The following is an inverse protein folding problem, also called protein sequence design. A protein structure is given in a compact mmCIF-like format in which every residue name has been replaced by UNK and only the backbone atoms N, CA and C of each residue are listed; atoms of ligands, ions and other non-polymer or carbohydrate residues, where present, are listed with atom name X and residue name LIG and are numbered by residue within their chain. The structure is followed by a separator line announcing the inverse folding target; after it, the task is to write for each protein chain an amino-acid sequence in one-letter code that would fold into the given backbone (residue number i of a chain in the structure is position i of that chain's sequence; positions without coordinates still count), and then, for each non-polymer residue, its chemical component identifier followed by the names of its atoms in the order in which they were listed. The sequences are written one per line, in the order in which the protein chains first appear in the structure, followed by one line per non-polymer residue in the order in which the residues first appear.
data_IF_523586196613
#
_entry.id   IF_523586196613
#
_cell.length_a   1.000
_cell.length_b   1.000
_cell.length_c   1.000
_cell.angle_alpha   90.00
_cell.angle_beta   90.00
_cell.angle_gamma   90.00
#
_symmetry.space_group_name_H-M   'P 1'
#
loop_
_entity.id
_entity.type
_entity.pdbx_description
1 polymer ?
#
# COMPACT_ATOMS: atom_id res chain seq x y z
N UNK A 1 -12.25 -12.71 -18.79
CA UNK A 1 -11.11 -11.42 -19.28
C UNK A 1 -12.07 -10.28 -18.07
N UNK A 2 -13.57 -10.01 -18.27
CA UNK A 2 -13.78 -8.58 -17.81
C UNK A 2 -13.82 -8.80 -16.00
N UNK A 3 -14.36 -9.69 -15.79
CA UNK A 3 -13.96 -10.12 -14.21
C UNK A 3 -12.95 -10.02 -13.51
N UNK A 4 -11.64 -10.25 -14.59
CA UNK A 4 -10.47 -9.97 -13.51
C UNK A 4 -9.39 -8.77 -13.75
N UNK A 5 -10.16 -8.06 -14.90
CA UNK A 5 -9.86 -6.52 -15.11
C UNK A 5 -10.42 -5.87 -13.82
N UNK A 6 -11.63 -6.42 -13.64
CA UNK A 6 -12.99 -5.66 -12.41
C UNK A 6 -11.77 -6.13 -11.25
N UNK A 7 -10.98 -7.01 -10.85
CA UNK A 7 -10.66 -7.27 -9.87
C UNK A 7 -8.93 -6.28 -9.33
N UNK A 8 -8.61 -6.55 -10.86
CA UNK A 8 -7.20 -5.57 -10.82
C UNK A 8 -7.51 -4.03 -10.57
N UNK A 9 -8.88 -3.15 -10.86
CA UNK A 9 -9.06 -2.02 -10.99
C UNK A 9 -9.43 -1.85 -9.78
N UNK A 10 -10.49 -2.82 -9.04
CA UNK A 10 -10.84 -2.64 -7.17
C UNK A 10 -9.57 -2.47 -6.55
N UNK A 11 -9.00 -3.51 -6.89
CA UNK A 11 -7.61 -3.56 -6.31
C UNK A 11 -6.76 -2.44 -6.23
N UNK A 12 -6.65 -1.64 -7.20
CA UNK A 12 -5.53 -1.09 -7.42
C UNK A 12 -6.43 0.80 -6.85
N UNK A 13 -7.37 0.91 -7.34
CA UNK A 13 -8.02 1.38 -6.43
C UNK A 13 -8.35 1.55 -5.10
N UNK A 14 -8.45 0.52 -4.57
CA UNK A 14 -7.76 0.25 -2.63
C UNK A 14 -6.31 0.69 -2.61
N UNK A 15 -5.68 0.39 -3.10
CA UNK A 15 -4.13 0.81 -2.85
C UNK A 15 -3.89 2.23 -2.83
N UNK A 16 -4.39 2.69 -3.94
CA UNK A 16 -4.58 4.28 -4.31
C UNK A 16 -5.49 4.79 -3.00
N UNK A 17 -6.57 4.60 -3.08
CA UNK A 17 -7.31 5.40 -1.83
C UNK A 17 -6.26 4.98 -0.45
N UNK A 18 -6.31 4.41 -0.14
CA UNK A 18 -5.37 4.01 0.96
C UNK A 18 -4.45 4.97 1.10
N UNK A 19 -3.26 4.93 0.37
CA UNK A 19 -1.93 5.46 0.26
C UNK A 19 -2.69 7.11 0.53
N UNK A 20 -3.51 7.52 -0.65
CA UNK A 20 -4.12 9.20 -0.34
C UNK A 20 -4.52 9.18 0.95
N UNK A 21 -5.46 8.05 1.59
CA UNK A 21 -5.73 8.59 3.05
C UNK A 21 -4.88 8.65 3.77
N UNK A 22 -3.75 7.54 3.89
CA UNK A 22 -2.34 8.19 4.61
C UNK A 22 -1.81 9.74 4.81
N UNK A 23 -1.92 9.89 3.60
CA UNK A 23 -1.11 11.07 2.98
C UNK A 23 -1.68 12.77 4.05
N UNK A 24 -3.08 12.66 3.23
CA UNK A 24 -4.24 13.71 4.23
C UNK A 24 -4.22 13.40 5.89
N UNK A 25 -4.14 11.96 6.53
CA UNK A 25 -4.21 11.59 7.43
C UNK A 25 -2.68 11.54 8.70
N UNK A 26 -2.06 11.67 7.92
CA UNK A 26 -0.52 12.01 8.43
C UNK A 26 -0.39 13.26 9.69
N UNK A 27 -0.92 14.36 9.09
CA UNK A 27 -1.14 15.25 9.98
C UNK A 27 -2.06 15.77 11.60
N UNK A 28 -3.27 14.66 11.31
CA UNK A 28 -3.80 14.72 12.15
C UNK A 28 -3.54 13.45 12.99
N UNK A 29 -2.39 12.59 12.62
CA UNK A 29 -2.16 11.76 13.38
C UNK A 29 -1.07 12.15 14.36
N UNK A 30 -0.38 13.34 14.32
CA UNK A 30 0.93 13.57 15.06
C UNK A 30 0.60 14.10 15.76
N UNK A 31 1.31 14.28 17.15
CA UNK A 31 1.08 14.37 18.40
C UNK A 31 1.19 16.61 18.28
N UNK A 32 0.24 17.13 19.08
CA UNK A 32 -0.09 18.83 18.90
C UNK A 32 1.25 19.11 19.10
N UNK A 33 2.11 18.96 20.05
CA UNK A 33 3.53 19.37 20.07
C UNK A 33 4.63 19.17 19.16
N UNK A 34 3.82 18.53 18.24
CA UNK A 34 5.25 17.77 16.94
C UNK A 34 4.58 18.61 15.50
N UNK A 35 3.29 19.05 15.42
CA UNK A 35 2.73 19.62 15.29
C UNK A 35 2.98 21.21 14.68
N UNK A 36 3.13 22.04 16.00
CA UNK A 36 3.09 22.99 15.66
C UNK A 36 5.04 23.64 15.78
N UNK A 37 5.62 22.25 16.35
CA UNK A 37 7.25 22.61 15.81
C UNK A 37 7.73 23.30 14.38
N UNK A 38 8.74 23.20 14.01
CA UNK A 38 9.64 23.77 12.72
C UNK A 38 9.69 22.35 11.61
N UNK A 39 10.02 21.22 12.62
CA UNK A 39 10.29 20.13 11.70
C UNK A 39 8.76 19.58 11.80
N UNK A 40 7.72 19.97 11.91
CA UNK A 40 6.67 18.97 11.89
C UNK A 40 6.17 18.48 10.23
N UNK A 41 6.75 18.97 9.10
CA UNK A 41 6.83 18.18 8.12
C UNK A 41 7.94 17.22 7.76
N UNK A 42 8.83 16.90 8.39
CA UNK A 42 9.73 15.93 8.01
C UNK A 42 9.23 14.44 9.47
N UNK A 43 8.31 15.14 10.51
CA UNK A 43 7.64 14.12 10.94
C UNK A 43 6.12 13.59 10.48
N UNK A 44 5.68 14.55 9.87
CA UNK A 44 4.10 13.95 8.78
C UNK A 44 5.11 13.19 7.91
N UNK A 45 5.63 13.72 6.89
CA UNK A 45 6.79 12.55 5.75
C UNK A 45 6.79 11.14 6.71
N UNK A 46 7.59 11.08 7.73
CA UNK A 46 8.07 9.80 8.23
C UNK A 46 6.76 9.22 8.68
N UNK A 47 5.71 9.65 9.25
CA UNK A 47 4.62 9.16 10.01
C UNK A 47 4.23 8.33 8.61
N UNK A 48 3.63 8.90 7.22
CA UNK A 48 3.10 8.76 6.22
C UNK A 48 3.91 7.66 6.03
N UNK A 49 5.03 7.50 5.56
CA UNK A 49 6.07 6.59 5.26
C UNK A 49 6.10 5.22 5.79
N UNK A 50 5.70 5.23 7.51
CA UNK A 50 5.64 4.08 8.12
C UNK A 50 3.96 3.69 8.25
N UNK A 51 3.31 4.58 7.88
CA UNK A 51 1.75 3.65 7.71
C UNK A 51 1.76 3.18 6.29
N UNK A 52 1.80 3.93 5.32
CA UNK A 52 2.37 3.08 4.29
C UNK A 52 2.91 2.20 3.97
N UNK A 53 4.16 1.89 4.46
CA UNK A 53 5.53 0.76 4.56
C UNK A 53 3.92 -0.12 5.35
N UNK A 54 3.53 -0.47 6.31
CA UNK A 54 2.95 -1.06 7.23
C UNK A 54 1.89 -2.00 6.23
N UNK A 55 0.59 -0.85 5.95
CA UNK A 55 -0.09 -1.15 4.84
C UNK A 55 -0.05 -2.09 3.49
N UNK A 56 1.51 -1.77 3.24
CA UNK A 56 1.87 -2.34 1.50
C UNK A 56 2.17 -3.75 2.16
N UNK A 57 2.89 -3.63 3.22
CA UNK A 57 3.40 -5.26 3.88
C UNK A 57 1.74 -5.87 3.36
N UNK A 58 1.23 -5.38 4.61
CA UNK A 58 -0.06 -6.14 4.72
C UNK A 58 -1.12 -6.43 3.63
N UNK A 59 -1.05 -5.28 2.31
CA UNK A 59 -1.91 -5.63 1.49
C UNK A 59 -1.30 -6.74 0.44
N UNK A 60 0.09 -6.51 0.19
CA UNK A 60 0.83 -7.91 -0.55
C UNK A 60 0.44 -9.36 0.12
N UNK A 61 0.53 -9.50 2.03
CA UNK A 61 -0.16 -10.37 2.18
C UNK A 61 -1.39 -11.38 1.77
N UNK A 62 -1.61 -10.29 1.64
CA UNK A 62 -3.36 -10.59 1.70
C UNK A 62 -3.35 -10.58 -0.16
N UNK A 63 -3.02 -9.93 -0.69
CA UNK A 63 -2.83 -10.56 -2.08
C UNK A 63 -2.29 -11.65 -2.50
N UNK A 64 -1.22 -11.91 -2.19
CA UNK A 64 -0.84 -13.73 -2.16
C UNK A 64 -1.65 -14.48 -1.67
N UNK A 65 -2.72 -14.15 -0.41
CA UNK A 65 -3.47 -15.31 0.12
C UNK A 65 -4.74 -15.21 -1.07
N UNK A 66 -4.92 -14.22 -1.89
CA UNK A 66 -5.79 -14.58 -2.47
C UNK A 66 -5.38 -15.02 -4.18
N UNK A 67 -3.99 -14.71 -4.42
CA UNK A 67 -3.50 -15.58 -5.65
C UNK A 67 -3.35 -17.37 -5.66
N UNK A 68 -3.23 -17.61 -3.80
CA UNK A 68 -2.88 -18.71 -3.63
C UNK A 68 -4.51 -19.53 -4.02
N UNK A 69 -5.39 -18.99 -3.64
CA UNK A 69 -6.93 -19.40 -3.63
C UNK A 69 -7.10 -19.16 -5.14
N UNK A 70 -6.88 -18.55 -5.82
CA UNK A 70 -7.28 -18.44 -7.32
C UNK A 70 -6.00 -19.75 -7.90
N UNK A 71 -5.49 -19.99 -7.58
CA UNK A 71 -4.37 -21.33 -8.27
C UNK A 71 -5.16 -22.26 -7.95
N UNK A 72 -5.68 -22.47 -6.41
CA UNK A 72 -6.45 -23.45 -5.97
C UNK A 72 -7.52 -23.85 -6.89
N UNK A 73 -8.56 -22.83 -7.13
CA UNK A 73 -9.78 -22.51 -7.63
C UNK A 73 -9.77 -23.10 -9.32
N UNK A 74 -8.42 -22.76 -9.97
CA UNK A 74 -8.07 -22.95 -11.10
C UNK A 74 -8.99 -21.93 -12.09
N UNK A 75 -8.30 -20.30 -11.52
CA UNK A 75 -8.84 -19.50 -12.40
C UNK A 75 -7.06 -18.94 -12.28
N UNK A 76 -6.89 -19.09 -13.64
CA UNK A 76 -5.29 -18.66 -13.86
C UNK A 76 -5.05 -16.94 -14.24
N UNK A 77 -6.41 -16.54 -14.89
CA UNK A 77 -6.59 -14.81 -15.28
C UNK A 77 -6.51 -13.88 -13.57
N UNK A 78 -7.44 -14.75 -12.70
CA UNK A 78 -6.93 -13.88 -11.46
C UNK A 78 -5.95 -14.03 -11.00
N UNK A 79 -5.23 -15.36 -10.86
CA UNK A 79 -3.82 -15.53 -10.15
C UNK A 79 -3.16 -14.56 -11.07
N UNK A 80 -2.92 -14.86 -12.19
CA UNK A 80 -1.70 -13.33 -13.22
C UNK A 80 -2.43 -11.91 -12.40
N UNK A 81 -3.28 -11.80 -12.36
CA UNK A 81 -3.76 -10.19 -11.96
C UNK A 81 -3.20 -9.88 -10.65
N UNK A 82 -3.35 -10.80 -9.40
CA UNK A 82 -2.90 -11.05 -8.44
C UNK A 82 -1.34 -10.88 -8.33
N UNK A 83 -0.79 -11.47 -9.23
CA UNK A 83 0.75 -11.48 -9.21
C UNK A 83 1.32 -9.91 -9.94
N UNK A 84 0.49 -9.65 -10.82
CA UNK A 84 0.72 -8.11 -11.34
C UNK A 84 0.70 -7.42 -9.90
N UNK A 85 -0.24 -7.54 -8.94
CA UNK A 85 -0.40 -6.18 -7.62
C UNK A 85 0.67 -6.54 -6.87
N UNK A 86 1.09 -8.12 -6.94
CA UNK A 86 2.36 -8.35 -5.71
C UNK A 86 3.26 -7.52 -6.26
N UNK A 87 3.23 -7.86 -7.83
CA UNK A 87 4.70 -7.03 -7.65
C UNK A 87 4.85 -5.50 -7.75
N UNK A 88 3.62 -4.53 -8.49
CA UNK A 88 3.04 -3.29 -7.81
C UNK A 88 3.47 -2.83 -5.77
N UNK A 89 2.67 -3.89 -5.51
CA UNK A 89 2.75 -3.40 -4.08
C UNK A 89 4.30 -3.55 -3.41
N UNK A 90 4.97 -4.76 -4.10
CA UNK A 90 6.75 -5.12 -3.74
C UNK A 90 7.33 -4.08 -3.82
N UNK A 91 7.05 -3.10 -5.07
CA UNK A 91 7.90 -2.25 -5.55
C UNK A 91 7.50 -0.90 -4.91
N UNK A 92 6.53 -0.26 -4.60
CA UNK A 92 5.91 0.37 -3.43
C UNK A 92 6.54 0.21 -1.97
N UNK A 93 6.15 -0.91 -1.31
CA UNK A 93 6.94 -1.16 -0.15
C UNK A 93 8.25 -0.77 -0.44
N UNK A 94 9.29 -1.48 -0.60
CA UNK A 94 10.62 -1.02 -1.13
C UNK A 94 10.99 0.03 -1.13
N UNK A 95 10.28 0.99 -2.42
CA UNK A 95 10.29 1.99 -2.07
C UNK A 95 9.74 3.35 -0.89
N UNK A 96 9.11 3.04 -0.06
CA UNK A 96 8.94 3.43 1.09
C UNK A 96 9.92 2.60 2.05
N UNK A 97 10.05 1.80 2.06
CA UNK A 97 11.01 1.29 2.92
C UNK A 97 12.75 1.75 2.25
N UNK A 98 13.14 1.91 1.25
CA UNK A 98 14.24 3.32 0.66
C UNK A 98 14.28 4.75 1.47
N UNK A 99 13.04 4.83 0.92
CA UNK A 99 12.70 6.21 1.78
C UNK A 99 12.79 6.62 3.39
N UNK A 100 12.58 5.52 4.16
CA UNK A 100 11.75 5.20 5.21
C UNK A 100 13.66 5.30 6.40
N UNK A 101 14.40 4.58 5.50
CA UNK A 101 15.65 4.54 5.95
C UNK A 101 16.55 5.59 5.78
N UNK A 102 16.30 6.59 4.78
CA UNK A 102 17.05 7.63 3.99
C UNK A 102 16.36 8.81 4.77
N UNK A 103 15.52 8.70 5.49
CA UNK A 103 14.96 9.94 5.76
C UNK A 103 14.91 10.73 7.28
#
# INVERSE_FOLDING_TARGET
MKTATLYFLTRILVLFFAILAFYMCAVYLLPKSIREDQFSFVAELDLFIQLTTIFCLSYCAFVYWERDKFIRKQHPNHATMALVLLIIGSIVSLISIFIAFNL
#
